data_IF_292803032905
#
_entry.id   IF_292803032905
#
_cell.length_a   1.000
_cell.length_b   1.000
_cell.length_c   1.000
_cell.angle_alpha   90.00
_cell.angle_beta   90.00
_cell.angle_gamma   90.00
#
_symmetry.space_group_name_H-M   'P 1'
#
loop_
_entity.id
_entity.type
_entity.pdbx_description
1 polymer ?
#
# COMPACT_ATOMS: atom_id res chain seq x y z
N UNK A 1 9.60 21.37 6.82
CA UNK A 1 9.91 19.23 6.97
C UNK A 1 8.23 19.37 5.77
N UNK A 2 8.28 18.88 4.63
CA UNK A 2 7.54 18.61 4.31
C UNK A 2 6.77 17.25 4.17
N UNK A 3 6.11 17.05 4.71
CA UNK A 3 5.91 15.36 5.75
C UNK A 3 4.73 15.07 4.10
N UNK A 4 4.52 13.27 3.89
CA UNK A 4 3.66 12.82 2.76
C UNK A 4 3.26 11.56 3.89
N UNK A 5 1.88 11.78 4.10
CA UNK A 5 1.63 10.60 5.00
C UNK A 5 1.45 9.01 4.13
N UNK A 6 1.67 7.90 4.76
CA UNK A 6 1.12 6.83 3.82
C UNK A 6 0.55 5.91 4.89
N UNK A 7 -0.02 4.87 4.27
CA UNK A 7 -1.31 4.37 4.52
C UNK A 7 -1.12 2.67 4.91
N UNK A 8 -1.05 1.88 5.82
CA UNK A 8 -0.36 0.21 6.13
C UNK A 8 -1.58 -0.88 5.35
N UNK A 9 -0.54 -1.32 4.27
CA UNK A 9 -0.97 -2.20 3.28
C UNK A 9 -0.68 -3.83 4.58
N UNK A 10 -1.75 -4.60 4.11
CA UNK A 10 -1.80 -5.70 5.19
C UNK A 10 -2.00 -7.19 3.70
N UNK A 11 -1.45 -8.25 3.86
CA UNK A 11 -1.88 -9.26 3.18
C UNK A 11 -3.42 -9.70 3.46
N UNK A 12 -4.00 -9.91 4.74
CA UNK A 12 -5.24 -10.43 4.90
C UNK A 12 -5.93 -9.57 4.51
N UNK A 13 -7.39 -9.56 4.50
CA UNK A 13 -8.43 -8.80 4.34
C UNK A 13 -9.61 -9.23 3.43
N UNK A 14 -10.16 -9.00 3.12
CA UNK A 14 -11.13 -9.92 1.47
C UNK A 14 -10.44 -9.99 0.41
N UNK A 15 -10.75 -10.98 0.22
CA UNK A 15 -10.23 -11.65 -1.32
C UNK A 15 -9.38 -12.86 -1.45
N UNK A 16 -9.13 -13.51 -2.41
CA UNK A 16 -8.26 -14.71 -2.53
C UNK A 16 -7.13 -14.18 -2.80
N UNK A 17 -6.14 -14.65 -2.25
CA UNK A 17 -4.28 -14.89 -2.59
C UNK A 17 -4.63 -15.54 -3.75
N UNK A 18 -3.87 -14.58 -4.92
CA UNK A 18 -3.87 -15.21 -5.93
C UNK A 18 -2.60 -16.53 -6.34
N UNK A 19 -1.90 -15.64 -5.52
CA UNK A 19 -0.33 -17.09 -5.64
C UNK A 19 -0.66 -18.50 -4.79
N UNK A 20 -1.92 -18.50 -3.91
CA UNK A 20 -1.77 -19.12 -2.83
C UNK A 20 -3.30 -20.42 -3.38
N UNK A 21 -4.44 -19.11 -3.79
CA UNK A 21 -5.77 -19.82 -3.59
C UNK A 21 -6.24 -19.63 -2.47
N UNK A 22 -5.62 -18.88 -0.97
CA UNK A 22 -6.49 -19.29 -0.46
C UNK A 22 -7.06 -18.08 0.25
N UNK A 23 -7.92 -18.28 0.63
CA UNK A 23 -9.44 -16.75 1.00
C UNK A 23 -8.67 -16.29 2.12
N UNK A 24 -8.40 -15.32 2.43
CA UNK A 24 -8.13 -14.09 3.20
C UNK A 24 -8.57 -13.80 4.10
N UNK A 25 -10.11 -13.87 3.98
CA UNK A 25 -10.63 -13.35 5.15
C UNK A 25 -11.07 -14.34 6.09
N UNK A 26 -10.57 -15.86 5.88
CA UNK A 26 -10.71 -16.85 6.47
C UNK A 26 -9.75 -16.70 7.39
N UNK A 27 -7.80 -16.39 6.96
CA UNK A 27 -6.97 -16.99 7.82
C UNK A 27 -7.58 -16.28 9.07
N UNK A 28 -6.79 -16.73 9.85
CA UNK A 28 -6.91 -16.40 11.39
C UNK A 28 -5.89 -15.84 11.68
N UNK A 29 -5.92 -14.68 12.25
CA UNK A 29 -5.31 -13.23 12.45
C UNK A 29 -5.30 -13.08 14.39
N UNK A 30 -3.97 -13.79 14.85
CA UNK A 30 -4.97 -13.99 16.71
C UNK A 30 -6.00 -14.81 16.62
N UNK A 31 -7.11 -13.97 17.47
CA UNK A 31 -7.81 -14.43 17.63
C UNK A 31 -9.30 -13.83 16.65
N UNK A 32 -8.90 -13.27 15.51
CA UNK A 32 -10.07 -12.29 14.55
C UNK A 32 -9.51 -13.59 13.15
N UNK A 33 -10.77 -13.52 12.04
CA UNK A 33 -10.56 -13.76 10.76
C UNK A 33 -9.81 -12.55 10.71
N UNK A 34 -9.15 -13.18 9.06
CA UNK A 34 -8.66 -12.15 8.29
C UNK A 34 -9.17 -10.70 7.95
N UNK A 35 -10.65 -10.53 7.73
CA UNK A 35 -11.60 -9.93 6.89
C UNK A 35 -11.67 -8.92 8.30
N UNK A 36 -12.07 -9.49 9.86
CA UNK A 36 -12.00 -8.58 10.67
C UNK A 36 -11.03 -7.57 11.44
N UNK A 37 -9.70 -8.88 11.30
CA UNK A 37 -8.40 -7.97 11.62
C UNK A 37 -8.14 -6.82 10.71
N UNK A 38 -8.21 -6.63 9.09
CA UNK A 38 -8.16 -6.01 8.33
C UNK A 38 -9.65 -4.65 8.87
N UNK A 39 -10.56 -5.02 9.28
CA UNK A 39 -11.04 -3.66 9.03
C UNK A 39 -10.84 -3.10 10.22
N UNK A 40 -9.92 -3.81 11.49
CA UNK A 40 -9.24 -3.18 12.03
C UNK A 40 -8.21 -2.24 11.71
N UNK A 41 -7.35 -2.48 10.99
CA UNK A 41 -6.14 -1.86 10.48
C UNK A 41 -7.10 -0.81 9.70
N UNK A 42 -7.82 -0.98 9.01
CA UNK A 42 -8.61 -0.29 8.14
C UNK A 42 -8.82 1.32 8.85
N UNK A 43 -9.64 0.77 10.31
CA UNK A 43 -9.67 1.98 10.78
C UNK A 43 -8.23 3.11 11.41
N UNK A 44 -7.17 2.70 11.34
CA UNK A 44 -5.89 3.42 11.39
C UNK A 44 -5.50 4.12 10.05
N UNK A 45 -5.86 3.21 8.96
CA UNK A 45 -5.97 4.05 7.58
C UNK A 45 -7.06 5.17 7.41
N UNK A 46 -8.14 5.02 7.81
CA UNK A 46 -9.10 6.06 7.98
C UNK A 46 -8.75 7.35 8.68
N UNK A 47 -8.22 7.04 10.30
CA UNK A 47 -7.32 7.89 10.49
C UNK A 47 -6.28 8.72 9.97
N UNK A 48 -5.72 8.45 9.32
CA UNK A 48 -4.17 8.53 8.29
C UNK A 48 -5.09 9.47 7.42
N UNK A 49 -6.13 8.96 6.50
CA UNK A 49 -6.50 10.10 5.37
C UNK A 49 -7.34 11.08 5.76
N UNK A 50 -8.06 11.08 6.74
CA UNK A 50 -8.52 11.63 7.58
C UNK A 50 -7.78 12.99 8.01
N UNK A 51 -6.48 12.67 8.57
CA UNK A 51 -5.41 13.53 9.20
C UNK A 51 -5.21 14.45 8.09
N UNK A 52 -4.80 13.45 6.90
CA UNK A 52 -4.14 14.26 5.53
C UNK A 52 -5.09 15.05 5.19
N UNK A 53 -6.31 14.69 5.60
CA UNK A 53 -7.24 15.99 4.89
C UNK A 53 -7.33 17.13 5.51
N UNK A 54 -7.21 17.04 7.32
CA UNK A 54 -7.70 17.82 7.78
C UNK A 54 -6.15 19.04 8.06
N UNK A 55 -4.88 18.28 7.76
CA UNK A 55 -3.71 19.04 7.96
C UNK A 55 -3.25 19.39 6.70
N UNK A 56 -3.85 19.54 5.99
CA UNK A 56 -3.67 19.67 4.30
C UNK A 56 -2.20 19.31 3.99
N UNK A 57 -1.72 17.21 4.02
CA UNK A 57 -0.90 17.14 4.07
C UNK A 57 -1.32 15.62 3.24
N UNK A 58 -0.50 15.95 2.05
CA UNK A 58 -0.83 14.81 0.80
C UNK A 58 -0.41 13.01 1.40
N UNK A 59 -1.58 12.12 1.24
CA UNK A 59 -1.40 10.97 1.19
C UNK A 59 -1.34 9.58 0.46
N UNK A 60 -0.78 9.11 0.66
CA UNK A 60 -0.32 7.86 -0.26
C UNK A 60 -1.24 6.59 0.49
N UNK A 61 -2.19 6.20 -0.50
CA UNK A 61 -2.96 5.17 -0.12
C UNK A 61 -2.63 3.56 -0.60
N UNK A 62 -1.47 3.87 -0.28
CA UNK A 62 -0.50 2.46 -0.06
C UNK A 62 -1.56 0.59 0.34
N UNK A 63 -2.16 0.90 1.32
CA UNK A 63 -3.20 -0.29 2.02
C UNK A 63 -4.24 -0.32 0.26
N UNK A 64 -4.80 0.75 -0.39
CA UNK A 64 -5.42 0.33 -1.38
C UNK A 64 -4.40 -0.31 -2.58
N UNK A 65 -2.99 0.35 -3.05
CA UNK A 65 -2.53 0.15 -4.16
C UNK A 65 -1.81 -0.81 -4.04
N UNK A 66 -1.50 -1.84 -2.35
CA UNK A 66 -0.47 -2.70 -2.60
C UNK A 66 -1.34 -4.17 -2.94
N UNK A 67 -1.13 -5.03 -3.78
CA UNK A 67 -2.03 -6.14 -3.97
C UNK A 67 -1.89 -7.24 -2.93
N UNK A 68 -3.09 -7.90 -2.52
CA UNK A 68 -3.35 -8.75 -1.61
C UNK A 68 -2.99 -10.20 -2.20
N UNK A 69 -1.16 -10.07 -2.75
CA UNK A 69 -0.61 -11.48 -3.09
C UNK A 69 0.38 -11.57 -2.18
N UNK A 70 0.55 -12.80 -1.75
CA UNK A 70 1.04 -13.57 -0.90
C UNK A 70 2.62 -13.33 -1.50
N UNK A 71 3.10 -13.48 -2.50
CA UNK A 71 4.34 -12.90 -3.71
C UNK A 71 4.99 -11.78 -3.23
N UNK A 72 4.39 -11.06 -2.56
CA UNK A 72 5.07 -9.62 -2.33
C UNK A 72 5.10 -9.01 -0.40
N UNK A 73 4.50 -10.58 0.04
CA UNK A 73 4.62 -10.52 1.48
C UNK A 73 5.43 -11.91 2.38
N UNK A 74 6.20 -11.75 3.24
CA UNK A 74 7.28 -13.02 3.85
C UNK A 74 6.23 -13.24 4.79
N UNK A 75 5.09 -12.62 5.75
CA UNK A 75 4.11 -12.96 6.38
C UNK A 75 3.08 -12.01 6.27
N UNK A 76 2.33 -11.29 7.14
CA UNK A 76 1.43 -10.67 7.09
C UNK A 76 1.51 -9.33 6.37
N UNK A 77 2.23 -8.78 7.12
CA UNK A 77 2.41 -7.86 6.90
C UNK A 77 4.22 -7.08 6.51
N UNK A 78 5.33 -8.03 6.55
CA UNK A 78 6.51 -8.01 5.94
C UNK A 78 6.71 -8.12 4.36
N UNK A 79 6.99 -7.21 4.10
CA UNK A 79 7.34 -7.62 2.47
C UNK A 79 8.89 -8.00 2.02
N UNK A 80 8.69 -9.19 1.05
CA UNK A 80 9.29 -9.51 0.12
C UNK A 80 10.45 -8.68 -0.66
N UNK A 81 11.45 -9.58 -0.95
CA UNK A 81 12.32 -8.17 -2.12
C UNK A 81 10.93 -7.76 -3.09
N UNK A 82 10.64 -8.71 -3.82
CA UNK A 82 9.55 -8.71 -5.08
C UNK A 82 8.70 -7.40 -4.24
N UNK A 83 7.87 -7.82 -2.75
CA UNK A 83 7.02 -6.78 -1.96
C UNK A 83 7.54 -5.56 -1.91
N UNK A 84 8.77 -5.36 -1.78
CA UNK A 84 9.63 -4.36 -1.39
C UNK A 84 9.74 -3.54 -2.79
N UNK A 85 10.23 -3.63 -4.04
CA UNK A 85 9.91 -3.41 -5.13
C UNK A 85 8.89 -2.64 -5.86
N UNK A 86 7.59 -3.66 -5.12
CA UNK A 86 6.22 -3.38 -5.56
C UNK A 86 6.17 -1.80 -4.64
N UNK A 87 6.41 -2.00 -3.42
CA UNK A 87 6.04 -0.66 -2.79
C UNK A 87 7.04 0.64 -3.11
N UNK A 88 8.13 0.41 -3.50
CA UNK A 88 8.98 1.31 -4.13
C UNK A 88 8.45 1.86 -5.51
N UNK A 89 7.84 1.32 -6.95
CA UNK A 89 7.40 1.25 -7.31
C UNK A 89 5.54 2.51 -7.36
N UNK A 90 4.89 1.95 -6.20
CA UNK A 90 3.51 2.43 -5.98
C UNK A 90 4.20 3.92 -5.57
N UNK A 91 4.96 4.08 -4.81
CA UNK A 91 5.42 4.78 -3.89
C UNK A 91 6.21 6.18 -4.81
N UNK A 92 6.96 5.63 -5.86
CA UNK A 92 7.99 6.38 -6.57
C UNK A 92 6.59 7.32 -8.24
N UNK A 93 5.49 6.45 -8.00
CA UNK A 93 4.75 6.70 -9.08
C UNK A 93 3.57 7.63 -8.01
N UNK A 94 3.36 7.77 -6.84
CA UNK A 94 2.37 8.52 -6.15
C UNK A 94 3.50 9.64 -5.31
N UNK A 95 4.96 10.04 -5.04
CA UNK A 95 5.40 10.91 -4.51
C UNK A 95 5.51 12.01 -6.00
N UNK A 96 5.76 11.48 -6.88
CA UNK A 96 6.63 11.93 -8.08
C UNK A 96 5.85 13.43 -8.51
N UNK A 97 4.68 13.58 -8.64
CA UNK A 97 3.60 14.20 -9.20
C UNK A 97 3.17 15.66 -7.81
N UNK A 98 3.65 14.96 -6.41
CA UNK A 98 3.57 16.19 -5.20
C UNK A 98 4.86 17.03 -5.11
N UNK A 99 5.97 15.92 -5.75
CA UNK A 99 7.14 16.95 -5.39
C UNK A 99 7.29 18.01 -6.69
N UNK A 100 6.73 17.53 -7.80
CA UNK A 100 6.66 18.66 -8.91
C UNK A 100 5.89 19.69 -8.79
N UNK A 101 4.81 19.51 -7.92
CA UNK A 101 4.21 20.29 -7.16
C UNK A 101 4.46 21.16 -6.21
N UNK A 102 5.44 20.31 -5.35
CA UNK A 102 6.28 21.48 -4.33
C UNK A 102 7.62 21.74 -4.90
N UNK A 103 8.18 21.27 -5.42
CA UNK A 103 9.53 21.95 -6.03
C UNK A 103 9.56 22.15 -7.97
N UNK A 104 8.91 22.91 -8.39
CA UNK A 104 9.21 22.92 -10.17
C UNK A 104 10.12 22.76 -10.54
N UNK A 105 11.71 23.93 -10.04
CA UNK A 105 12.14 24.13 -10.44
C UNK A 105 13.37 22.70 -10.63
N UNK A 106 13.20 21.94 -9.69
CA UNK A 106 13.86 20.44 -9.31
C UNK A 106 13.14 19.45 -9.91
N UNK A 107 12.05 19.31 -10.67
CA UNK A 107 11.38 18.69 -11.54
C UNK A 107 11.58 18.36 -12.57
N UNK A 108 12.05 17.54 -13.21
CA UNK A 108 12.82 16.95 -14.47
C UNK A 108 11.70 15.46 -14.78
N UNK A 109 11.30 15.36 -15.87
CA UNK A 109 10.86 14.58 -16.37
C UNK A 109 9.72 14.31 -16.56
N UNK A 110 8.59 13.09 -16.73
CA UNK A 110 7.78 12.51 -16.42
C UNK A 110 7.76 11.50 -14.90
N UNK A 111 6.37 11.61 -14.90
CA UNK A 111 6.58 10.68 -13.36
C UNK A 111 5.95 9.18 -13.51
N UNK A 112 6.68 7.81 -13.09
CA UNK A 112 6.20 6.92 -14.06
C UNK A 112 4.78 6.49 -13.26
N UNK A 113 4.08 5.39 -14.32
CA UNK A 113 3.01 5.12 -13.86
C UNK A 113 3.31 3.80 -12.59
N UNK A 114 2.64 3.57 -11.84
CA UNK A 114 2.24 2.11 -11.21
C UNK A 114 2.54 0.79 -12.41
N UNK A 115 4.06 0.27 -12.06
CA UNK A 115 4.33 -0.80 -13.31
C UNK A 115 3.60 -1.96 -12.76
N UNK A 116 2.46 -3.27 -13.85
CA UNK A 116 2.30 -4.12 -13.64
C UNK A 116 2.95 -5.24 -12.85
N UNK A 117 2.53 -6.02 -11.39
CA UNK A 117 2.85 -7.18 -11.17
C UNK A 117 3.73 -8.14 -12.41
N UNK A 118 5.02 -8.23 -12.55
CA UNK A 118 6.02 -9.14 -13.30
C UNK A 118 5.23 -10.52 -13.57
N UNK A 119 4.40 -11.00 -14.45
CA UNK A 119 4.11 -12.45 -14.44
C UNK A 119 4.56 -13.46 -13.87
N UNK A 120 4.37 -14.45 -13.34
CA UNK A 120 5.23 -15.36 -12.78
C UNK A 120 5.33 -16.40 -14.11
N UNK A 121 6.69 -16.66 -14.47
CA UNK A 121 7.52 -17.20 -15.58
C UNK A 121 6.83 -18.83 -14.60
#
# INVERSE_FOLDING_TARGET
MQPVLVTQPLLYGTGVDPTTGVDLGTVRIRDLGGSTAWQLMERYNDITRRLGRVADVPVIDLAADMPKDSRYYYDWMHFTPAGSEMVANVIASRVCPILHGWFPGHSTGDCPAIAPPETAN
#
